data_IF_584357284328
#
_entry.id   IF_584357284328
#
_cell.length_a   1.000
_cell.length_b   1.000
_cell.length_c   1.000
_cell.angle_alpha   90.00
_cell.angle_beta   90.00
_cell.angle_gamma   90.00
#
_symmetry.space_group_name_H-M   'P 1'
#
loop_
_entity.id
_entity.type
_entity.pdbx_description
1 polymer ?
#
# COMPACT_ATOMS: atom_id res chain seq x y z
N UNK A 1 -21.72 -1.75 26.81
CA UNK A 1 -20.96 -2.08 25.69
C UNK A 1 -20.80 -3.19 24.32
N UNK A 2 -21.92 -4.13 24.43
CA UNK A 2 -22.42 -5.02 23.90
C UNK A 2 -23.05 -3.99 22.37
N UNK A 3 -24.22 -3.18 22.97
CA UNK A 3 -25.03 -2.25 22.01
C UNK A 3 -23.75 -1.52 20.87
N UNK A 4 -22.87 -0.98 21.75
CA UNK A 4 -21.93 0.08 20.51
C UNK A 4 -20.89 -0.77 19.86
N UNK A 5 -20.59 -2.01 20.13
CA UNK A 5 -19.83 -2.92 19.78
C UNK A 5 -20.67 -3.26 18.39
N UNK A 6 -22.03 -3.76 18.58
CA UNK A 6 -23.27 -4.22 17.35
C UNK A 6 -23.84 -3.10 16.27
N UNK A 7 -23.44 -1.55 16.74
CA UNK A 7 -24.04 -0.74 16.08
C UNK A 7 -22.81 -0.73 15.09
N UNK A 8 -21.96 -0.41 15.11
CA UNK A 8 -20.86 -0.31 13.82
C UNK A 8 -20.93 -1.27 12.77
N UNK A 9 -21.25 -3.09 13.71
CA UNK A 9 -21.12 -4.18 12.74
C UNK A 9 -21.96 -4.12 11.85
N UNK A 10 -23.29 -3.73 12.26
CA UNK A 10 -24.77 -3.46 11.63
C UNK A 10 -24.69 -2.52 10.74
N UNK A 11 -23.95 -1.01 11.22
CA UNK A 11 -24.18 -0.23 10.34
C UNK A 11 -23.07 -0.45 8.76
N UNK A 12 -21.94 -1.31 9.26
CA UNK A 12 -21.32 -1.50 7.79
C UNK A 12 -21.53 -2.72 7.27
N UNK A 13 -23.10 -3.24 7.48
CA UNK A 13 -23.48 -4.61 7.13
C UNK A 13 -23.00 -6.06 7.31
N UNK A 14 -21.39 -5.97 7.99
CA UNK A 14 -20.61 -6.90 8.40
C UNK A 14 -21.59 -8.46 8.84
N UNK A 15 -23.07 -8.42 9.20
CA UNK A 15 -24.42 -9.22 9.46
C UNK A 15 -24.29 -10.78 8.30
N UNK A 16 -24.30 -10.13 7.38
CA UNK A 16 -24.59 -10.56 6.32
C UNK A 16 -23.46 -10.88 5.21
N UNK A 17 -22.87 -12.23 4.70
CA UNK A 17 -22.01 -12.35 3.60
C UNK A 17 -20.67 -11.96 4.41
N UNK A 18 -19.96 -11.73 5.55
CA UNK A 18 -18.98 -11.32 6.10
C UNK A 18 -17.86 -12.60 5.82
N UNK A 19 -16.47 -12.51 4.72
CA UNK A 19 -15.77 -13.36 4.67
C UNK A 19 -14.90 -13.85 5.92
N UNK A 20 -14.66 -15.48 6.08
CA UNK A 20 -13.67 -15.53 7.03
C UNK A 20 -12.66 -15.72 6.94
N UNK A 21 -11.89 -15.20 8.27
CA UNK A 21 -10.73 -15.24 8.18
C UNK A 21 -9.69 -15.80 8.12
N UNK A 22 -8.66 -15.49 6.64
CA UNK A 22 -8.08 -16.22 5.59
C UNK A 22 -6.59 -16.47 5.79
N UNK A 23 -5.83 -15.57 6.88
CA UNK A 23 -4.53 -15.22 7.82
C UNK A 23 -4.07 -15.12 9.30
N UNK A 24 -3.23 -15.51 9.70
CA UNK A 24 -2.60 -15.30 10.68
C UNK A 24 -1.24 -14.57 11.23
N UNK A 25 -1.22 -13.33 11.79
CA UNK A 25 -0.45 -12.74 12.30
C UNK A 25 0.60 -13.59 12.97
N UNK A 26 0.61 -14.38 13.46
CA UNK A 26 1.60 -15.39 14.13
C UNK A 26 2.08 -16.57 13.64
N UNK A 27 1.77 -16.74 12.89
CA UNK A 27 1.68 -18.16 12.00
C UNK A 27 1.92 -17.76 10.53
N UNK A 28 2.92 -17.51 9.37
CA UNK A 28 2.72 -17.24 8.15
C UNK A 28 2.23 -18.86 7.54
N UNK A 29 2.33 -20.07 8.29
CA UNK A 29 2.23 -20.99 7.73
C UNK A 29 0.13 -21.49 7.67
N UNK A 30 -0.39 -20.74 8.40
CA UNK A 30 -1.47 -20.93 8.42
C UNK A 30 -2.66 -19.72 7.39
N UNK A 31 -1.68 -19.34 6.51
CA UNK A 31 -2.27 -18.38 5.57
C UNK A 31 -2.88 -19.45 4.23
N UNK A 32 -3.77 -18.75 4.08
CA UNK A 32 -4.38 -19.40 2.82
C UNK A 32 -3.74 -18.73 0.80
N UNK A 33 -3.14 -17.08 1.62
CA UNK A 33 -2.21 -16.63 0.22
C UNK A 33 -3.10 -16.10 -0.43
N UNK A 34 -4.48 -15.54 0.23
CA UNK A 34 -5.31 -14.98 -0.68
C UNK A 34 -4.93 -13.38 -1.42
N UNK A 35 -5.07 -13.53 -2.34
CA UNK A 35 -4.68 -12.04 -3.11
C UNK A 35 -5.30 -11.03 -3.25
N UNK A 36 -5.41 -9.88 -2.24
CA UNK A 36 -6.44 -9.35 -2.29
C UNK A 36 -5.93 -7.61 -2.65
N UNK A 37 -4.36 -7.34 -3.88
CA UNK A 37 -3.73 -6.39 -4.25
C UNK A 37 -4.68 -5.48 -5.27
N UNK A 38 -5.79 -6.20 -5.79
CA UNK A 38 -6.50 -6.00 -7.41
C UNK A 38 -5.23 -5.07 -8.22
N UNK A 39 -5.64 -3.70 -8.35
CA UNK A 39 -5.38 -2.63 -9.10
C UNK A 39 -4.98 -1.61 -8.31
N UNK A 40 -4.67 -1.90 -6.85
CA UNK A 40 -4.27 -1.20 -5.78
C UNK A 40 -2.96 0.01 -6.11
N UNK A 41 -2.33 -0.17 -7.27
CA UNK A 41 -1.23 -0.21 -7.43
C UNK A 41 -1.11 1.40 -8.06
N UNK A 42 -2.86 1.36 -9.00
CA UNK A 42 -2.69 2.71 -9.75
C UNK A 42 -2.71 4.09 -8.51
N UNK A 43 -3.68 3.46 -7.86
CA UNK A 43 -4.47 4.41 -6.61
C UNK A 43 -2.97 5.28 -5.74
N UNK A 44 -1.86 4.00 -5.33
CA UNK A 44 -0.69 4.04 -4.88
C UNK A 44 0.20 5.09 -5.58
N UNK A 45 0.52 4.89 -7.23
CA UNK A 45 1.09 5.68 -8.01
C UNK A 45 0.33 6.76 -8.38
N UNK A 46 -0.57 7.38 -8.26
CA UNK A 46 -1.86 8.45 -7.90
C UNK A 46 -1.06 9.33 -6.86
N UNK A 47 -1.43 8.64 -5.98
CA UNK A 47 -1.13 9.49 -4.27
C UNK A 47 0.38 10.12 -4.63
N UNK A 48 1.36 8.43 -4.73
CA UNK A 48 2.27 9.43 -4.77
C UNK A 48 3.19 10.36 -5.27
N UNK A 49 2.78 10.40 -6.81
CA UNK A 49 3.20 11.65 -7.78
C UNK A 49 2.37 12.68 -7.11
N UNK A 50 1.11 12.86 -6.82
CA UNK A 50 0.29 14.30 -6.26
C UNK A 50 0.87 14.45 -4.51
N UNK A 51 1.46 13.94 -4.17
CA UNK A 51 1.58 14.45 -2.84
C UNK A 51 3.14 14.27 -2.79
N UNK A 52 4.00 14.63 -3.44
CA UNK A 52 5.04 15.58 -4.03
C UNK A 52 5.24 16.36 -3.78
N UNK A 53 5.66 17.32 -3.01
CA UNK A 53 5.54 19.41 -2.75
C UNK A 53 7.43 19.36 -3.57
N UNK A 54 6.66 20.48 -4.63
CA UNK A 54 8.04 20.73 -5.23
C UNK A 54 8.73 21.76 -5.55
N UNK A 55 9.66 22.37 -4.86
CA UNK A 55 10.34 23.86 -5.54
C UNK A 55 11.09 24.35 -6.43
N UNK A 56 10.72 24.71 -7.52
CA UNK A 56 11.35 25.48 -8.97
C UNK A 56 12.64 24.70 -9.18
N UNK A 57 12.33 23.33 -10.29
CA UNK A 57 13.69 22.91 -10.73
C UNK A 57 13.45 21.80 -11.87
N UNK A 58 12.06 21.33 -11.74
CA UNK A 58 11.99 20.07 -13.11
C UNK A 58 10.51 20.35 -13.87
N UNK A 59 9.82 20.71 -14.70
CA UNK A 59 10.61 18.93 -15.35
C UNK A 59 12.07 18.69 -16.07
N UNK A 60 12.12 16.97 -15.46
CA UNK A 60 13.61 16.70 -16.15
C UNK A 60 13.25 16.89 -18.17
N UNK A 61 13.76 17.12 -18.84
CA UNK A 61 13.94 17.58 -20.12
C UNK A 61 15.14 16.39 -20.82
N UNK A 62 14.98 15.15 -21.23
CA UNK A 62 16.01 14.25 -21.55
C UNK A 62 17.44 14.72 -21.03
N UNK A 63 17.85 14.60 -20.17
CA UNK A 63 19.61 14.46 -19.54
C UNK A 63 20.26 13.24 -20.46
N UNK A 64 21.26 14.17 -20.74
CA UNK A 64 22.67 13.10 -21.27
C UNK A 64 23.32 12.42 -20.44
N UNK A 65 23.27 12.42 -19.38
CA UNK A 65 23.63 11.73 -17.93
C UNK A 65 23.05 12.35 -16.34
N UNK A 66 22.61 11.16 -15.83
CA UNK A 66 21.62 11.67 -14.52
C UNK A 66 22.99 10.59 -13.58
N UNK A 67 23.05 11.49 -12.86
CA UNK A 67 23.64 11.19 -10.92
C UNK A 67 22.53 10.77 -10.16
N UNK A 68 22.60 9.76 -9.63
CA UNK A 68 21.59 9.36 -8.41
C UNK A 68 22.71 9.13 -7.43
N UNK A 69 22.13 10.21 -6.45
CA UNK A 69 23.37 10.42 -4.96
C UNK A 69 22.36 10.00 -3.80
N UNK A 70 22.49 8.99 -2.81
CA UNK A 70 21.87 8.63 -2.10
C UNK A 70 22.57 7.39 -1.44
N UNK A 71 22.35 7.47 -0.11
CA UNK A 71 22.34 6.49 0.77
C UNK A 71 20.37 5.27 0.94
N UNK A 72 19.55 6.50 0.19
CA UNK A 72 18.08 5.92 0.32
C UNK A 72 17.57 5.20 -1.08
N UNK A 73 18.49 5.30 -1.74
CA UNK A 73 18.30 4.90 -3.56
C UNK A 73 18.63 3.16 -3.27
N UNK A 74 17.67 2.52 -3.62
CA UNK A 74 17.69 0.50 -3.33
C UNK A 74 19.27 0.42 -3.78
N UNK A 75 19.42 -0.91 -3.64
CA UNK A 75 20.45 -1.03 -3.27
C UNK A 75 21.64 -1.23 -4.13
N UNK A 76 22.71 -0.90 -4.00
CA UNK A 76 24.21 -1.39 -4.81
C UNK A 76 24.39 -2.78 -4.72
N UNK A 77 24.15 -3.25 -6.03
CA UNK A 77 24.40 -4.53 -6.08
C UNK A 77 26.11 -4.69 -5.60
N UNK A 78 26.70 -5.55 -4.96
CA UNK A 78 27.82 -5.86 -4.82
C UNK A 78 27.56 -7.44 -4.71
N UNK A 79 28.08 -8.04 -6.21
CA UNK A 79 28.43 -9.56 -6.04
C UNK A 79 29.57 -9.86 -5.76
#
# INVERSE_FOLDING_TARGET
>A
MATRILTPWYLLHQDSGFPAVNFDVFNASKNQGVNVQQDHYKIIRAVGATSTVLQSALPLKKAKSIALISADTGPTIRL
#
